data_IF_880059537697
#
_entry.id   IF_880059537697
#
_cell.length_a   1.000
_cell.length_b   1.000
_cell.length_c   1.000
_cell.angle_alpha   90.00
_cell.angle_beta   90.00
_cell.angle_gamma   90.00
#
_symmetry.space_group_name_H-M   'P 1'
#
loop_
_entity.id
_entity.type
_entity.pdbx_description
1 polymer ?
#
# COMPACT_ATOMS: atom_id res chain seq x y z
N UNK A 1 -21.23 -8.03 -3.42
CA UNK A 1 -20.60 -8.98 -2.04
C UNK A 1 -18.93 -9.06 -2.13
N UNK A 2 -18.68 -8.31 -0.87
CA UNK A 2 -17.26 -7.47 -0.54
C UNK A 2 -16.07 -8.47 -0.45
N UNK A 3 -16.19 -9.66 0.26
CA UNK A 3 -15.09 -10.32 0.30
C UNK A 3 -14.56 -11.03 -0.73
N UNK A 4 -15.83 -11.67 -2.01
CA UNK A 4 -15.63 -12.21 -3.23
C UNK A 4 -14.20 -11.11 -3.99
N UNK A 5 -15.05 -10.08 -4.04
CA UNK A 5 -14.22 -8.78 -4.85
C UNK A 5 -12.83 -8.45 -4.41
N UNK A 6 -12.71 -8.23 -3.41
CA UNK A 6 -11.86 -8.64 -2.38
C UNK A 6 -10.55 -9.36 -2.84
N UNK A 7 -11.09 -10.55 -2.85
CA UNK A 7 -10.17 -12.32 -3.07
C UNK A 7 -9.92 -12.24 -4.66
N UNK A 8 -10.43 -11.32 -5.37
CA UNK A 8 -10.16 -11.00 -6.65
C UNK A 8 -9.54 -10.07 -6.87
N UNK A 9 -8.40 -9.23 -6.14
CA UNK A 9 -7.80 -7.95 -6.11
C UNK A 9 -6.65 -8.42 -7.56
N UNK A 10 -6.60 -7.66 -8.46
CA UNK A 10 -5.34 -8.32 -9.20
C UNK A 10 -3.89 -8.49 -8.89
N UNK A 11 -3.74 -7.32 -8.12
CA UNK A 11 -1.98 -7.60 -7.28
C UNK A 11 -1.78 -7.68 -5.69
N UNK A 12 -1.71 -9.09 -5.69
CA UNK A 12 -1.73 -9.53 -4.41
C UNK A 12 -0.27 -10.35 -4.47
N UNK A 13 0.21 -10.64 -3.32
CA UNK A 13 1.34 -11.96 -2.56
C UNK A 13 1.04 -12.59 -1.98
N UNK A 14 0.61 -14.04 -2.09
CA UNK A 14 0.38 -14.95 -1.28
C UNK A 14 0.98 -15.15 -0.05
N UNK A 15 0.53 -15.65 0.99
CA UNK A 15 1.16 -16.12 2.00
C UNK A 15 2.63 -16.40 1.97
N UNK A 16 3.36 -16.46 2.65
CA UNK A 16 4.74 -16.80 2.32
C UNK A 16 5.34 -16.77 0.70
N UNK A 17 4.72 -15.97 -0.40
CA UNK A 17 4.70 -15.86 -1.94
C UNK A 17 5.90 -15.01 -2.36
N UNK A 18 6.33 -15.21 -3.80
CA UNK A 18 7.35 -14.36 -3.78
C UNK A 18 6.81 -13.62 -5.34
N UNK A 19 6.27 -12.41 -5.30
CA UNK A 19 6.33 -11.41 -6.44
C UNK A 19 6.75 -9.77 -6.68
N UNK A 20 6.42 -9.54 -7.51
CA UNK A 20 7.40 -7.99 -7.81
C UNK A 20 8.39 -7.77 -7.00
N UNK A 21 9.54 -8.96 -7.16
CA UNK A 21 10.99 -9.07 -6.73
C UNK A 21 10.50 -8.80 -5.09
N UNK A 22 9.47 -9.13 -4.59
CA UNK A 22 9.79 -8.75 -2.92
C UNK A 22 8.95 -10.32 -2.54
N UNK A 23 9.20 -10.87 -0.91
CA UNK A 23 8.91 -12.16 -0.53
C UNK A 23 8.26 -11.39 0.61
N UNK A 24 7.00 -11.80 0.62
CA UNK A 24 5.40 -11.45 1.70
C UNK A 24 6.13 -12.79 2.67
N UNK A 25 6.56 -12.24 3.74
CA UNK A 25 6.92 -13.09 4.67
C UNK A 25 6.05 -12.92 6.01
N UNK A 26 4.72 -12.70 5.35
CA UNK A 26 3.52 -12.69 6.51
C UNK A 26 2.91 -13.90 6.26
N UNK A 27 2.18 -14.44 7.39
CA UNK A 27 0.91 -15.97 7.33
C UNK A 27 -0.08 -15.26 6.21
N UNK A 28 -0.32 -13.82 6.21
CA UNK A 28 -1.73 -13.53 5.02
C UNK A 28 -1.05 -13.12 3.88
N UNK A 29 -1.78 -13.49 2.96
CA UNK A 29 -2.35 -13.00 2.01
C UNK A 29 -1.85 -11.53 1.74
N UNK A 30 -0.91 -10.17 1.29
CA UNK A 30 -0.97 -9.14 0.98
C UNK A 30 -1.74 -8.96 -0.09
N UNK A 31 -2.63 -8.02 -0.10
CA UNK A 31 -3.64 -7.08 -1.36
C UNK A 31 -3.09 -5.68 -1.53
N UNK A 32 -3.56 -4.95 -2.58
CA UNK A 32 -2.88 -4.02 -3.10
C UNK A 32 -4.02 -2.86 -2.40
N UNK A 33 -3.20 -1.70 -1.31
CA UNK A 33 -4.00 -0.90 -0.43
C UNK A 33 -5.44 -0.58 -1.59
N UNK A 34 -5.21 -0.10 -2.61
CA UNK A 34 -6.11 0.17 -3.23
C UNK A 34 -7.81 -0.93 -3.01
N UNK A 35 -7.08 -2.36 -2.91
CA UNK A 35 -8.03 -3.55 -2.95
C UNK A 35 -8.87 -3.03 -1.58
N UNK A 36 -7.72 -3.07 -0.62
CA UNK A 36 -7.81 -2.88 0.78
C UNK A 36 -9.30 -1.91 1.20
N UNK A 37 -8.83 -0.40 0.48
CA UNK A 37 -9.89 0.55 0.51
C UNK A 37 -10.96 0.21 0.24
N UNK A 38 -11.17 0.04 -1.42
CA UNK A 38 -12.52 -0.64 -1.43
C UNK A 38 -13.35 -1.56 -0.67
N UNK A 39 -12.39 -2.36 -0.32
CA UNK A 39 -13.49 -3.64 0.88
C UNK A 39 -14.00 -2.66 1.96
N UNK A 40 -12.75 -2.13 2.54
CA UNK A 40 -13.61 -1.34 3.68
C UNK A 40 -14.90 -0.56 3.42
N UNK A 41 -14.51 0.49 2.04
CA UNK A 41 -15.78 0.76 1.80
C UNK A 41 -17.02 0.41 1.21
N UNK A 42 -16.83 -0.85 0.66
CA UNK A 42 -17.71 -2.50 0.51
C UNK A 42 -18.57 -2.94 1.97
N UNK A 43 -17.86 -2.86 2.62
CA UNK A 43 -18.32 -3.55 4.14
C UNK A 43 -18.67 -2.20 4.91
N UNK A 44 -18.68 -0.97 4.73
CA UNK A 44 -18.94 0.22 5.36
C UNK A 44 -20.58 0.45 4.66
N UNK A 45 -20.45 0.37 3.00
CA UNK A 45 -21.67 0.82 3.05
C UNK A 45 -22.64 -0.67 3.05
N UNK A 46 -22.43 -2.16 2.87
CA UNK A 46 -23.38 -3.14 3.44
C UNK A 46 -23.70 -2.97 5.08
N UNK A 47 -23.23 -2.37 5.95
CA UNK A 47 -24.00 -1.72 6.97
C UNK A 47 -24.67 -3.46 7.69
N UNK A 48 -23.99 -4.17 7.77
CA UNK A 48 -25.12 -6.00 8.17
C UNK A 48 -23.94 -6.11 9.40
N UNK A 49 -24.48 -6.88 9.84
CA UNK A 49 -23.97 -8.13 10.91
C UNK A 49 -22.68 -8.53 10.93
N UNK A 50 -22.60 -9.53 9.76
CA UNK A 50 -21.26 -10.02 9.36
C UNK A 50 -20.08 -8.59 8.46
N UNK A 51 -20.67 -8.10 8.11
CA UNK A 51 -19.71 -6.49 7.10
C UNK A 51 -19.10 -6.46 8.66
N UNK A 52 -20.14 -5.58 9.66
CA UNK A 52 -19.19 -5.17 10.85
C UNK A 52 -18.45 -6.60 11.74
N UNK A 53 -18.42 -7.68 11.62
CA UNK A 53 -17.75 -8.06 12.19
C UNK A 53 -16.32 -8.47 11.17
N UNK A 54 -15.95 -9.07 9.99
CA UNK A 54 -15.03 -8.88 9.33
C UNK A 54 -14.27 -7.67 9.43
N UNK A 55 -15.40 -6.70 8.85
CA UNK A 55 -14.64 -5.53 8.72
C UNK A 55 -13.67 -4.92 10.54
N UNK A 56 -14.13 -5.29 11.15
CA UNK A 56 -13.32 -5.13 12.35
C UNK A 56 -12.32 -5.99 12.91
N UNK A 57 -12.30 -7.66 12.47
CA UNK A 57 -11.75 -8.69 12.45
C UNK A 57 -10.68 -7.80 11.53
N UNK A 58 -10.75 -7.71 10.03
CA UNK A 58 -9.63 -7.28 8.88
C UNK A 58 -8.65 -6.27 9.56
N UNK A 59 -9.34 -5.05 9.67
CA UNK A 59 -8.67 -3.70 10.09
C UNK A 59 -8.34 -3.40 11.25
N UNK A 60 -8.91 -4.11 12.25
CA UNK A 60 -9.02 -3.33 14.04
C UNK A 60 -8.33 -4.42 14.97
N UNK A 61 -8.44 -5.82 14.35
CA UNK A 61 -7.56 -6.96 15.25
C UNK A 61 -6.43 -7.63 14.71
N UNK A 62 -6.69 -7.91 13.54
CA UNK A 62 -5.64 -8.67 12.73
C UNK A 62 -4.53 -7.22 11.58
N UNK A 63 -5.02 -5.71 11.68
CA UNK A 63 -4.63 -4.63 11.42
C UNK A 63 -3.87 -5.16 10.08
N UNK A 64 -4.42 -6.14 9.23
CA UNK A 64 -3.94 -6.16 8.20
C UNK A 64 -2.95 -5.81 7.24
N UNK A 65 -1.87 -6.35 6.72
CA UNK A 65 -0.98 -4.67 5.64
C UNK A 65 -1.51 -5.20 4.47
N UNK A 66 -0.98 -4.11 3.57
CA UNK A 66 -1.60 -3.43 2.07
C UNK A 66 0.05 -3.02 1.71
N UNK A 67 -0.03 -3.36 0.73
CA UNK A 67 0.92 -3.21 -0.35
C UNK A 67 0.48 -1.27 -1.64
N UNK A 68 1.21 -0.99 -2.05
CA UNK A 68 1.31 0.20 -2.86
C UNK A 68 2.70 0.08 -3.74
N UNK A 69 2.49 0.56 -5.04
CA UNK A 69 3.85 0.20 -5.81
C UNK A 69 4.60 2.62 -5.93
N UNK A 70 5.05 2.19 -5.25
CA UNK A 70 5.96 3.64 -4.77
C UNK A 70 7.24 3.79 -5.96
N UNK A 71 7.19 5.06 -6.72
CA UNK A 71 8.05 5.25 -7.72
C UNK A 71 9.30 5.77 -6.79
N UNK A 72 10.79 5.13 -7.22
CA UNK A 72 11.95 5.41 -6.56
C UNK A 72 12.47 6.45 -7.07
N UNK A 73 12.57 7.78 -7.08
CA UNK A 73 13.09 8.75 -7.68
C UNK A 73 14.30 8.43 -6.91
N UNK A 74 15.74 7.88 -8.16
CA UNK A 74 16.59 7.89 -7.21
C UNK A 74 17.55 9.47 -8.44
N UNK A 75 18.24 10.10 -7.75
CA UNK A 75 19.21 11.15 -8.06
C UNK A 75 20.46 10.18 -8.51
N UNK A 76 20.26 10.33 -10.26
CA UNK A 76 21.70 9.51 -10.54
C UNK A 76 22.29 10.77 -10.62
N UNK A 77 23.58 10.88 -9.73
CA UNK A 77 24.68 11.73 -10.11
C UNK A 77 25.37 11.73 -11.24
N UNK A 78 24.50 12.80 -12.40
CA UNK A 78 25.03 12.51 -13.93
C UNK A 78 25.81 14.47 -13.76
N UNK A 79 27.03 13.92 -13.02
CA UNK A 79 28.36 14.90 -12.73
C UNK A 79 29.01 14.98 -11.64
N UNK A 80 30.38 14.80 -11.62
CA UNK A 80 31.02 15.38 -10.66
C UNK A 80 30.83 16.52 -10.49
N UNK A 81 30.18 17.42 -9.79
CA UNK A 81 30.30 19.11 -9.46
C UNK A 81 31.83 19.09 -9.23
N UNK A 82 31.97 20.18 -10.22
CA UNK A 82 33.33 20.75 -9.52
C UNK A 82 33.53 21.73 -8.51
N UNK A 83 33.96 21.65 -7.55
CA UNK A 83 34.47 21.69 -6.02
C UNK A 83 34.59 23.18 -6.09
N UNK A 84 33.51 24.15 -6.39
CA UNK A 84 33.68 25.35 -6.06
C UNK A 84 32.27 25.75 -5.54
N UNK A 85 31.08 25.13 -5.38
CA UNK A 85 29.48 26.00 -5.35
C UNK A 85 28.89 25.16 -4.28
N UNK A 86 29.71 25.86 -2.93
CA UNK A 86 28.89 25.85 -1.58
C UNK A 86 27.73 27.27 -1.68
N UNK A 87 26.95 27.35 -2.63
CA UNK A 87 25.44 27.87 -2.04
C UNK A 87 24.47 27.52 -2.83
N UNK A 88 23.18 26.46 -2.70
CA UNK A 88 21.79 26.73 -3.02
C UNK A 88 21.05 26.19 -2.33
N UNK A 89 19.91 27.19 -1.56
CA UNK A 89 18.95 25.87 -0.89
C UNK A 89 18.44 25.01 -1.76
N UNK A 90 18.10 23.92 -1.41
CA UNK A 90 16.96 22.73 -0.91
C UNK A 90 15.93 22.22 -2.04
N UNK A 91 16.07 23.05 -3.47
CA UNK A 91 14.86 23.01 -4.06
C UNK A 91 15.42 22.70 -5.59
N UNK A 92 16.57 22.36 -5.99
CA UNK A 92 16.44 22.73 -7.59
C UNK A 92 16.66 21.45 -8.05
N UNK A 93 16.43 20.13 -7.66
CA UNK A 93 16.63 18.70 -8.12
C UNK A 93 15.65 18.93 -9.47
N UNK A 94 15.81 19.16 -10.85
CA UNK A 94 15.62 19.21 -12.26
C UNK A 94 15.64 17.56 -12.62
N UNK A 95 14.82 16.85 -11.95
CA UNK A 95 14.82 15.26 -12.15
C UNK A 95 14.05 15.09 -13.43
N UNK A 96 14.85 15.16 -14.11
CA UNK A 96 14.09 14.75 -15.78
C UNK A 96 13.46 12.99 -15.35
N UNK A 97 12.21 12.89 -15.46
CA UNK A 97 11.84 11.35 -15.01
C UNK A 97 12.43 10.51 -15.96
N UNK A 98 12.96 9.35 -15.76
CA UNK A 98 13.63 8.65 -16.23
C UNK A 98 13.01 7.41 -15.53
N UNK A 99 12.06 6.99 -16.50
CA UNK A 99 11.75 5.09 -16.34
C UNK A 99 12.51 4.10 -15.89
N UNK A 100 13.46 3.94 -14.83
CA UNK A 100 14.49 2.94 -14.60
C UNK A 100 13.28 1.97 -13.94
N UNK A 101 13.59 0.63 -14.20
CA UNK A 101 12.54 -0.70 -13.79
C UNK A 101 12.74 -0.77 -12.39
N UNK A 102 11.75 -0.10 -12.07
CA UNK A 102 11.24 0.21 -10.52
C UNK A 102 10.81 -0.98 -9.95
N UNK A 103 11.98 -1.22 -8.79
CA UNK A 103 11.99 -2.42 -7.61
C UNK A 103 10.90 -1.40 -6.86
N UNK A 104 9.94 -2.18 -6.86
CA UNK A 104 8.51 -1.40 -6.00
C UNK A 104 8.57 -1.44 -4.74
N UNK A 105 8.99 0.04 -4.58
CA UNK A 105 8.78 0.01 -3.23
C UNK A 105 7.74 -0.65 -2.56
N UNK A 106 7.85 -1.23 -1.64
CA UNK A 106 6.68 -1.85 -0.90
C UNK A 106 6.45 -1.37 0.45
N UNK A 107 5.97 -0.34 0.18
CA UNK A 107 5.56 0.42 1.45
C UNK A 107 4.06 -0.64 1.77
N UNK A 108 4.31 -1.28 2.78
CA UNK A 108 3.75 -2.12 3.54
C UNK A 108 2.73 -0.77 4.70
N UNK A 109 1.67 -0.69 4.39
CA UNK A 109 1.04 0.22 5.13
C UNK A 109 -0.33 -0.57 6.03
N UNK A 110 -0.54 0.06 7.20
CA UNK A 110 -1.64 -0.77 7.99
C UNK A 110 -2.43 0.16 7.83
N UNK A 111 -4.13 0.02 7.09
CA UNK A 111 -4.88 1.26 6.90
C UNK A 111 -5.54 1.64 8.01
N UNK A 112 -6.30 2.54 8.06
CA UNK A 112 -6.79 3.22 9.33
C UNK A 112 -7.93 2.15 10.14
N UNK A 113 -8.21 2.11 11.44
CA UNK A 113 -8.88 1.06 11.94
C UNK A 113 -10.15 1.98 11.69
N UNK A 114 -11.49 0.70 11.53
CA UNK A 114 -12.80 1.38 11.28
C UNK A 114 -13.56 1.48 13.05
N UNK A 115 -13.45 3.06 12.72
CA UNK A 115 -14.35 3.30 13.79
C UNK A 115 -15.42 3.10 13.13
N UNK A 116 -16.56 2.21 13.61
CA UNK A 116 -17.88 1.80 13.58
C UNK A 116 -18.43 3.26 14.82
N UNK A 117 -19.17 4.08 14.61
CA UNK A 117 -19.72 5.13 14.96
C UNK A 117 -21.13 4.76 15.05
N UNK A 118 -21.43 3.84 15.69
CA UNK A 118 -22.89 3.64 15.85
C UNK A 118 -23.66 1.79 16.27
N UNK A 119 -24.45 1.51 17.19
CA UNK A 119 -24.62 0.60 17.97
C UNK A 119 -24.87 -0.29 16.36
N UNK A 120 -24.35 -1.49 15.68
CA UNK A 120 -24.75 -2.71 15.19
C UNK A 120 -26.35 -3.69 15.47
N UNK A 121 -26.76 -2.99 14.55
CA UNK A 121 -28.25 -3.49 14.19
C UNK A 121 -28.59 -4.74 14.13
#
# INVERSE_FOLDING_TARGET
MCCREHDHCKDSITSFGFNYGVLNTNIFTLSHCDCDKKFQQCLHKANDSMANVVGYGYFNVLKMRCFEFAERMECVNTRPAPAHEYLSTGTDCNCGAQEINSTALFVSQTLQPILWTGPGR
#
